data_IF_972198735983
#
_entry.id   IF_972198735983
#
_cell.length_a   1.000
_cell.length_b   1.000
_cell.length_c   1.000
_cell.angle_alpha   90.00
_cell.angle_beta   90.00
_cell.angle_gamma   90.00
#
_symmetry.space_group_name_H-M   'P 1'
#
loop_
_entity.id
_entity.type
_entity.pdbx_description
1 polymer ?
#
# COMPACT_ATOMS: atom_id res chain seq x y z
N UNK A 1 7.59 4.57 -17.25
CA UNK A 1 6.29 4.23 -16.51
C UNK A 1 7.14 2.33 -15.47
N UNK A 2 6.45 2.62 -14.32
CA UNK A 2 6.95 2.01 -13.46
C UNK A 2 6.14 0.83 -13.77
N UNK A 3 6.74 -0.25 -14.11
CA UNK A 3 6.47 -1.93 -14.26
C UNK A 3 6.23 -2.24 -12.80
N UNK A 4 4.80 -1.66 -12.47
CA UNK A 4 4.77 -2.13 -11.30
C UNK A 4 4.07 -3.71 -11.37
N UNK A 5 4.97 -4.78 -11.05
CA UNK A 5 4.39 -6.20 -10.86
C UNK A 5 4.62 -6.85 -9.87
N UNK A 6 3.08 -6.71 -9.74
CA UNK A 6 2.47 -7.18 -9.12
C UNK A 6 3.08 -8.65 -7.77
N UNK A 7 3.01 -8.24 -6.88
CA UNK A 7 3.65 -9.21 -5.83
C UNK A 7 2.64 -10.87 -5.69
N UNK A 8 3.35 -11.35 -6.41
CA UNK A 8 2.83 -12.81 -6.46
C UNK A 8 2.65 -13.39 -5.14
N UNK A 9 1.44 -13.67 -5.11
CA UNK A 9 0.94 -14.69 -3.82
C UNK A 9 2.04 -15.37 -2.70
N UNK A 10 2.94 -16.13 -3.93
CA UNK A 10 4.25 -17.24 -3.00
C UNK A 10 5.12 -16.72 -2.99
N UNK A 11 5.62 -15.28 -3.68
CA UNK A 11 6.38 -14.39 -3.65
C UNK A 11 6.45 -13.41 -1.57
N UNK A 12 5.25 -13.47 -1.92
CA UNK A 12 4.33 -12.32 -0.61
C UNK A 12 4.73 -13.37 0.25
N UNK A 13 4.72 -14.47 0.66
CA UNK A 13 4.35 -15.86 1.64
C UNK A 13 6.22 -15.88 1.93
N UNK A 14 6.55 -15.86 0.73
CA UNK A 14 8.57 -16.42 0.94
C UNK A 14 8.90 -14.71 1.67
N UNK A 15 8.79 -13.90 1.73
CA UNK A 15 9.24 -12.73 2.03
C UNK A 15 8.76 -12.86 3.36
N UNK A 16 7.64 -13.07 3.77
CA UNK A 16 6.50 -12.92 5.50
C UNK A 16 7.46 -14.10 6.09
N UNK A 17 8.07 -15.42 5.89
CA UNK A 17 8.53 -16.39 6.02
C UNK A 17 10.08 -16.30 6.52
N UNK A 18 10.32 -15.23 5.46
CA UNK A 18 12.03 -14.71 6.09
C UNK A 18 11.37 -13.20 7.24
N UNK A 19 10.44 -12.99 7.22
CA UNK A 19 10.10 -12.06 8.19
C UNK A 19 10.02 -12.82 9.46
N UNK A 20 9.29 -14.09 9.38
CA UNK A 20 8.89 -14.56 10.48
C UNK A 20 7.34 -14.19 11.12
N UNK A 21 6.58 -13.46 10.07
CA UNK A 21 5.12 -13.49 10.11
C UNK A 21 4.34 -14.68 10.76
N UNK A 22 3.51 -14.55 11.58
CA UNK A 22 2.31 -15.18 11.81
C UNK A 22 1.37 -15.12 11.15
N UNK A 23 1.17 -16.31 10.19
CA UNK A 23 -0.04 -16.34 9.26
C UNK A 23 -1.31 -17.17 9.95
N UNK A 24 -1.07 -17.25 11.31
CA UNK A 24 -2.42 -17.35 11.81
C UNK A 24 -3.01 -16.15 12.52
N UNK A 25 -2.29 -15.39 12.70
CA UNK A 25 -2.51 -13.72 12.76
C UNK A 25 -3.27 -13.19 11.98
N UNK A 26 -1.79 -13.32 10.83
CA UNK A 26 -1.56 -12.19 10.03
C UNK A 26 -2.27 -12.74 8.42
N UNK A 27 -3.46 -12.60 8.11
CA UNK A 27 -3.54 -13.14 6.26
C UNK A 27 -2.51 -12.86 5.45
N UNK A 28 -2.27 -13.86 4.65
CA UNK A 28 -0.86 -14.32 3.53
C UNK A 28 -1.42 -12.68 2.49
N UNK A 29 -2.68 -12.54 2.10
CA UNK A 29 -3.14 -12.08 1.48
C UNK A 29 -3.12 -10.43 1.69
N UNK A 30 -3.40 -9.76 2.66
CA UNK A 30 -3.13 -8.66 3.50
C UNK A 30 -2.06 -8.50 3.83
N UNK A 31 -1.23 -9.23 4.04
CA UNK A 31 0.68 -9.20 3.73
C UNK A 31 1.25 -8.61 2.52
N UNK A 32 0.30 -9.86 1.06
CA UNK A 32 0.84 -9.23 0.14
C UNK A 32 0.06 -7.65 -0.41
N UNK A 33 -0.76 -7.57 0.03
CA UNK A 33 -1.63 -5.83 -0.32
C UNK A 33 -0.89 -4.95 0.25
N UNK A 34 -0.11 -5.16 1.47
CA UNK A 34 0.41 -4.33 1.69
C UNK A 34 2.27 -4.01 1.26
N UNK A 35 2.99 -5.26 0.11
CA UNK A 35 3.85 -5.04 -0.27
C UNK A 35 3.32 -4.73 -1.56
N UNK A 36 2.62 -4.60 -2.26
CA UNK A 36 2.32 -3.97 -3.12
C UNK A 36 1.82 -2.61 -3.21
N UNK A 37 1.37 -1.68 -1.89
CA UNK A 37 0.78 -0.52 -1.56
C UNK A 37 2.52 0.16 -1.34
N UNK A 38 3.15 -0.48 -0.45
CA UNK A 38 4.24 0.24 -0.22
C UNK A 38 5.51 0.19 -1.30
N UNK A 39 5.49 -0.28 -2.12
CA UNK A 39 6.22 -0.17 -3.15
C UNK A 39 5.68 0.67 -4.45
N UNK A 40 4.29 1.07 -4.76
CA UNK A 40 3.47 1.98 -5.06
C UNK A 40 4.11 2.99 -4.94
N UNK A 41 3.93 3.45 -3.63
CA UNK A 41 4.45 4.78 -2.86
C UNK A 41 5.71 4.84 -2.96
N UNK A 42 6.42 4.00 -2.91
CA UNK A 42 8.61 4.37 -3.41
C UNK A 42 8.45 4.11 -4.72
N UNK A 43 8.26 4.00 -5.24
CA UNK A 43 8.10 4.09 -7.27
C UNK A 43 7.27 5.10 -7.49
N UNK A 44 6.42 5.68 -6.74
CA UNK A 44 5.89 7.21 -7.48
C UNK A 44 6.84 8.48 -6.59
N UNK A 45 7.25 8.46 -5.88
CA UNK A 45 7.58 9.81 -5.12
C UNK A 45 8.99 9.22 -4.55
N UNK A 46 10.06 9.87 -5.35
CA UNK A 46 11.30 9.86 -4.40
C UNK A 46 11.81 10.26 -2.95
N UNK A 47 10.98 11.33 -2.68
CA UNK A 47 11.31 11.88 -1.46
C UNK A 47 10.49 11.26 -0.51
N UNK A 48 9.58 10.29 -0.56
CA UNK A 48 9.20 9.39 0.83
C UNK A 48 9.65 7.54 -0.03
N UNK A 49 10.50 7.74 -1.03
CA UNK A 49 10.99 6.12 -1.40
C UNK A 49 12.14 6.03 -0.16
N UNK A 50 11.31 5.18 1.02
CA UNK A 50 12.59 4.97 2.10
C UNK A 50 12.98 3.00 2.08
N UNK A 51 12.15 2.69 1.15
CA UNK A 51 12.88 1.22 1.20
C UNK A 51 14.00 0.37 0.08
N UNK A 52 13.29 1.58 -1.23
CA UNK A 52 14.38 1.32 -2.70
C UNK A 52 13.90 0.01 -2.69
N UNK A 53 12.58 -0.10 -3.23
CA UNK A 53 12.65 -1.74 -3.47
C UNK A 53 12.76 -2.86 -3.01
N UNK A 54 13.70 -2.62 -1.46
CA UNK A 54 13.96 -4.18 -0.65
C UNK A 54 13.21 -4.69 -0.54
N UNK A 55 12.70 -5.59 -0.68
CA UNK A 55 11.74 -6.69 -0.47
C UNK A 55 11.33 -6.92 1.13
N UNK A 56 12.53 -6.95 1.92
CA UNK A 56 12.45 -7.15 3.47
C UNK A 56 11.87 -5.61 4.33
N UNK A 57 12.65 -5.20 3.94
CA UNK A 57 12.53 -2.88 4.33
C UNK A 57 10.83 -3.13 3.89
N UNK A 58 10.61 -3.08 2.74
CA UNK A 58 8.93 -3.31 2.39
C UNK A 58 7.96 -4.03 3.20
N UNK A 59 8.37 -5.22 3.34
CA UNK A 59 7.78 -5.97 4.08
C UNK A 59 7.63 -5.86 5.79
N UNK A 60 8.56 -5.22 6.42
CA UNK A 60 8.84 -4.88 7.82
C UNK A 60 7.58 -3.75 7.77
N UNK A 61 7.54 -2.89 6.83
CA UNK A 61 6.50 -1.57 7.01
C UNK A 61 5.17 -2.31 7.05
N UNK A 62 4.76 -2.93 5.66
CA UNK A 62 3.53 -4.04 5.66
C UNK A 62 3.24 -4.34 6.82
N UNK A 63 4.18 -5.34 7.51
CA UNK A 63 3.64 -6.09 8.75
C UNK A 63 3.58 -5.38 10.07
N UNK A 64 4.22 -3.80 10.25
CA UNK A 64 4.08 -2.89 11.13
C UNK A 64 2.37 -2.58 10.95
N UNK A 65 1.78 -2.33 10.26
CA UNK A 65 0.72 -2.35 9.75
C UNK A 65 -0.32 -2.92 10.38
N UNK A 66 -0.03 -4.38 9.79
CA UNK A 66 -1.05 -5.61 10.49
C UNK A 66 -0.79 -5.97 11.61
N UNK A 67 0.10 -5.52 12.41
CA UNK A 67 0.14 -5.56 13.94
C UNK A 67 -0.58 -4.56 14.99
N UNK A 68 -1.25 -3.39 13.72
CA UNK A 68 -2.26 -2.31 14.40
C UNK A 68 -3.72 -3.27 14.21
N UNK A 69 -3.61 -3.75 13.37
CA UNK A 69 -4.98 -4.59 13.02
C UNK A 69 -5.32 -5.18 11.83
N UNK A 70 -4.96 -7.03 11.95
CA UNK A 70 -4.70 -8.07 10.49
C UNK A 70 -5.59 -7.64 9.02
N UNK A 71 -6.57 -6.54 9.28
CA UNK A 71 -7.17 -6.68 8.21
C UNK A 71 -7.12 -4.97 7.53
N UNK A 72 -6.01 -4.35 8.01
CA UNK A 72 -5.25 -3.11 7.41
C UNK A 72 -5.15 -2.30 6.32
N UNK A 73 -4.88 -3.64 5.44
CA UNK A 73 -4.95 -2.95 3.80
C UNK A 73 -5.89 -3.15 3.63
N UNK A 74 -7.19 -3.76 3.54
CA UNK A 74 -8.88 -3.72 2.98
C UNK A 74 -8.88 -2.80 3.52
N UNK A 75 -8.78 -1.95 5.12
CA UNK A 75 -9.51 -0.52 5.16
C UNK A 75 -8.87 0.46 4.93
N UNK A 76 -7.86 0.40 4.81
CA UNK A 76 -6.74 1.53 4.25
C UNK A 76 -7.53 1.75 2.41
N UNK A 77 -7.72 0.68 1.57
CA UNK A 77 -7.87 0.65 0.27
C UNK A 77 -9.39 1.41 0.02
N UNK A 78 -9.90 0.83 1.59
CA UNK A 78 -11.60 1.75 1.73
C UNK A 78 -11.53 2.61 1.50
N UNK A 79 -10.37 3.64 2.80
CA UNK A 79 -10.37 5.10 3.00
C UNK A 79 -9.87 5.52 1.83
N UNK A 80 -9.26 5.17 0.75
CA UNK A 80 -8.23 6.36 -0.45
C UNK A 80 -8.97 5.92 -0.98
N UNK A 81 -10.02 4.86 -1.09
CA UNK A 81 -11.03 5.02 -2.65
C UNK A 81 -12.41 6.11 -2.47
N UNK A 82 -12.29 6.36 -0.60
CA UNK A 82 -13.45 7.24 -0.38
C UNK A 82 -12.95 8.35 -0.68
N UNK A 83 -11.20 8.81 -0.56
CA UNK A 83 -11.15 10.17 -0.14
C UNK A 83 -10.35 10.81 -2.01
N UNK A 84 -9.97 9.59 -2.93
CA UNK A 84 -10.11 9.87 -4.31
C UNK A 84 -11.49 10.25 -4.58
N UNK A 85 -12.42 9.86 -4.45
CA UNK A 85 -13.52 10.33 -4.79
C UNK A 85 -13.87 11.83 -4.45
N UNK A 86 -14.17 12.17 -3.36
CA UNK A 86 -13.76 13.55 -2.76
C UNK A 86 -13.09 14.35 -3.31
N UNK A 87 -11.38 14.10 -3.31
CA UNK A 87 -10.84 14.97 -3.98
C UNK A 87 -11.03 15.08 -5.54
N UNK A 88 -11.51 14.21 -6.27
CA UNK A 88 -11.92 14.53 -7.64
C UNK A 88 -13.12 15.41 -7.63
N UNK A 89 -13.75 15.10 -6.75
CA UNK A 89 -14.99 16.12 -6.87
C UNK A 89 -14.98 17.65 -6.36
N UNK A 90 -13.78 18.01 -5.44
CA UNK A 90 -13.64 19.25 -4.84
C UNK A 90 -12.55 20.09 -5.93
N UNK A 91 -11.81 19.01 -6.13
CA UNK A 91 -10.80 19.72 -7.61
C UNK A 91 -11.58 20.03 -8.74
N UNK A 92 -12.67 18.76 -9.50
CA UNK A 92 -13.60 19.86 -10.16
C UNK A 92 -14.19 21.15 -9.85
N UNK A 93 -15.23 21.07 -8.82
CA UNK A 93 -15.63 22.36 -8.28
C UNK A 93 -14.79 23.73 -7.97
N UNK A 94 -13.67 22.96 -8.02
CA UNK A 94 -12.64 24.31 -8.18
C UNK A 94 -12.10 24.92 -9.21
N UNK A 95 -12.01 24.33 -10.36
CA UNK A 95 -11.81 24.36 -11.49
C UNK A 95 -13.21 25.03 -12.33
N UNK A 96 -14.14 24.80 -11.62
CA UNK A 96 -15.51 25.01 -12.49
C UNK A 96 -16.06 26.46 -11.42
N UNK A 97 -15.09 27.16 -10.66
CA UNK A 97 -15.45 28.62 -9.87
C UNK A 97 -15.29 29.76 -10.96
N UNK A 98 -15.72 30.77 -12.10
CA UNK A 98 -15.00 31.30 -12.70
C UNK A 98 -14.33 32.67 -11.49
N UNK A 99 -13.05 33.13 -12.09
CA UNK A 99 -12.47 33.89 -11.41
C UNK A 99 -13.22 35.12 -11.04
N UNK A 100 -13.52 35.66 -10.15
CA UNK A 100 -14.64 37.20 -10.01
C UNK A 100 -13.79 38.16 -9.99
#
# INVERSE_FOLDING_TARGET
>A
MANTTMIEFTEAKRIGDLLGVDWNMFPVEEFRMGLDVELEHGARDPQTDVTHDDPLQTGRIAWAHLKEFPDYYTRLKKMEKEAEKFWAAETDMRQRRPIR
#
